data_IF_553089191453
#
_entry.id   IF_553089191453
#
_cell.length_a   1.000
_cell.length_b   1.000
_cell.length_c   1.000
_cell.angle_alpha   90.00
_cell.angle_beta   90.00
_cell.angle_gamma   90.00
#
_symmetry.space_group_name_H-M   'P 1'
#
loop_
_entity.id
_entity.type
_entity.pdbx_description
1 polymer ?
#
# COMPACT_ATOMS: atom_id res chain seq x y z
N UNK A 1 -5.55 -9.87 66.04
CA UNK A 1 -4.49 -9.21 66.82
C UNK A 1 -3.47 -8.35 65.63
N UNK A 2 -3.59 -6.73 66.16
CA UNK A 2 -2.66 -6.08 65.13
C UNK A 2 -1.39 -5.81 65.83
N UNK A 3 -0.98 -5.42 64.77
CA UNK A 3 0.37 -4.51 65.38
C UNK A 3 1.61 -4.34 63.99
N UNK A 4 1.80 -3.69 63.32
CA UNK A 4 2.94 -2.67 63.22
C UNK A 4 4.29 -3.03 63.07
N UNK A 5 4.81 -2.57 61.71
CA UNK A 5 5.69 -1.19 61.06
C UNK A 5 7.20 -1.40 62.15
N UNK A 6 7.30 -1.33 60.93
CA UNK A 6 9.35 -0.36 60.82
C UNK A 6 9.99 0.15 60.01
N UNK A 7 10.53 1.14 59.69
CA UNK A 7 11.37 1.78 58.46
C UNK A 7 12.78 1.90 59.27
N UNK A 8 13.59 2.04 58.39
CA UNK A 8 14.76 2.54 58.37
C UNK A 8 15.58 2.80 56.85
N UNK A 9 16.13 3.75 56.26
CA UNK A 9 16.72 4.83 56.43
C UNK A 9 18.63 4.53 56.36
N UNK A 10 18.33 4.89 55.09
CA UNK A 10 19.55 5.77 54.88
C UNK A 10 21.41 4.57 55.16
N UNK A 11 22.49 4.98 54.36
CA UNK A 11 22.95 6.11 54.23
C UNK A 11 23.58 6.20 52.47
N UNK A 12 24.00 7.66 51.71
CA UNK A 12 24.35 8.21 50.40
C UNK A 12 26.28 7.84 50.78
N UNK A 13 26.76 7.53 49.19
CA UNK A 13 27.81 7.92 49.16
C UNK A 13 28.14 8.97 47.76
N UNK A 14 29.11 10.04 48.48
CA UNK A 14 29.34 11.53 47.79
C UNK A 14 30.63 10.85 46.61
N UNK A 15 30.56 10.73 45.33
CA UNK A 15 31.98 11.12 44.97
C UNK A 15 31.71 11.77 43.42
N UNK A 16 32.11 12.98 43.63
CA UNK A 16 33.45 13.95 43.45
C UNK A 16 34.19 13.66 41.83
N UNK A 17 33.97 15.17 41.51
CA UNK A 17 34.69 15.72 40.84
C UNK A 17 34.67 15.59 39.10
N UNK A 18 34.65 15.95 38.21
CA UNK A 18 35.08 17.70 37.91
C UNK A 18 34.92 18.31 36.46
N UNK A 19 34.22 19.40 36.62
CA UNK A 19 34.11 19.87 35.21
C UNK A 19 34.95 20.76 34.37
N UNK A 20 35.14 20.53 33.32
CA UNK A 20 36.36 21.42 32.64
C UNK A 20 35.44 22.45 31.98
N UNK A 21 36.16 23.79 32.13
CA UNK A 21 35.69 25.05 32.06
C UNK A 21 36.10 25.70 30.75
N UNK A 22 34.74 26.57 29.83
CA UNK A 22 34.73 26.56 28.77
C UNK A 22 35.19 28.13 28.76
N UNK A 23 36.30 28.49 28.35
CA UNK A 23 37.27 29.48 28.17
C UNK A 23 37.93 29.72 26.60
N UNK A 24 37.23 30.76 26.20
CA UNK A 24 37.72 31.27 25.14
C UNK A 24 37.91 31.15 23.79
N UNK A 25 36.50 31.50 22.51
CA UNK A 25 37.07 32.63 21.36
C UNK A 25 38.35 32.02 20.56
N UNK A 26 38.25 31.24 19.16
CA UNK A 26 38.52 32.54 18.07
C UNK A 26 38.62 32.15 16.63
N UNK A 27 37.60 33.08 15.44
CA UNK A 27 37.94 32.74 14.29
C UNK A 27 38.85 32.17 13.14
N UNK A 28 38.70 31.57 12.40
CA UNK A 28 38.76 31.52 11.11
C UNK A 28 38.16 31.04 9.69
N UNK A 29 37.40 31.47 8.76
CA UNK A 29 37.17 31.71 7.97
C UNK A 29 36.95 30.06 6.58
N UNK A 30 36.29 29.70 6.14
CA UNK A 30 36.31 29.47 4.69
C UNK A 30 36.69 27.68 4.62
N UNK A 31 35.82 26.64 4.98
CA UNK A 31 35.56 25.79 4.37
C UNK A 31 34.25 25.45 3.24
N UNK A 32 34.50 24.97 2.25
CA UNK A 32 33.56 24.49 1.18
C UNK A 32 32.10 23.83 1.97
N UNK A 33 31.49 25.27 2.35
CA UNK A 33 29.96 24.35 2.76
C UNK A 33 29.62 23.59 1.30
N UNK A 34 29.50 22.65 1.24
CA UNK A 34 28.90 21.21 0.26
C UNK A 34 27.74 21.09 0.84
N UNK A 35 26.98 22.30 0.60
CA UNK A 35 25.56 22.04 0.26
C UNK A 35 25.66 21.62 -1.07
N UNK A 36 25.43 20.28 -0.87
CA UNK A 36 24.68 19.46 -2.06
C UNK A 36 23.11 20.00 -2.22
N UNK A 37 23.42 21.30 -3.19
CA UNK A 37 22.04 21.53 -3.36
C UNK A 37 21.41 20.63 -4.26
N UNK A 38 21.05 19.66 -3.96
CA UNK A 38 20.19 18.48 -4.73
C UNK A 38 18.99 19.41 -5.67
N UNK A 39 19.22 19.33 -6.95
CA UNK A 39 19.17 19.87 -7.70
C UNK A 39 17.40 19.25 -7.68
N UNK A 40 16.62 20.84 -7.92
CA UNK A 40 15.14 20.62 -7.79
C UNK A 40 14.55 19.25 -8.73
N UNK A 41 15.06 19.00 -9.77
CA UNK A 41 14.71 17.80 -10.69
C UNK A 41 15.19 16.74 -9.46
N UNK A 42 16.31 16.15 -8.71
CA UNK A 42 16.58 15.08 -8.22
C UNK A 42 15.65 15.14 -7.20
N UNK A 43 15.11 16.16 -6.13
CA UNK A 43 13.99 15.91 -5.05
C UNK A 43 12.89 15.34 -6.10
N UNK A 44 12.39 16.08 -6.74
CA UNK A 44 10.99 15.74 -7.84
C UNK A 44 11.36 14.24 -7.95
N UNK A 45 12.68 13.41 -9.00
CA UNK A 45 12.48 11.80 -8.99
C UNK A 45 12.30 11.40 -7.56
N UNK A 46 12.85 11.76 -6.77
CA UNK A 46 12.92 11.04 -5.61
C UNK A 46 11.72 10.85 -4.78
N UNK A 47 10.99 11.80 -4.81
CA UNK A 47 9.40 12.03 -4.37
C UNK A 47 8.46 11.11 -4.94
N UNK A 48 8.77 11.21 -6.33
CA UNK A 48 8.33 10.43 -7.78
C UNK A 48 8.31 8.84 -7.33
N UNK A 49 9.49 8.33 -7.04
CA UNK A 49 10.18 7.21 -6.61
C UNK A 49 9.45 6.52 -5.76
N UNK A 50 9.59 7.23 -4.29
CA UNK A 50 8.79 7.04 -2.92
C UNK A 50 7.54 6.82 -3.34
N UNK A 51 6.89 7.07 -3.92
CA UNK A 51 5.09 7.03 -4.46
C UNK A 51 5.14 6.23 -5.34
N UNK A 52 5.90 5.90 -6.45
CA UNK A 52 5.91 4.56 -6.63
C UNK A 52 6.23 3.04 -5.85
N UNK A 53 7.39 3.43 -5.31
CA UNK A 53 7.54 1.92 -3.89
C UNK A 53 6.39 2.00 -3.41
N UNK A 54 5.46 2.92 -2.72
CA UNK A 54 4.33 3.11 -1.91
C UNK A 54 2.97 2.36 -2.35
N UNK A 55 2.70 2.59 -4.02
CA UNK A 55 2.00 1.88 -5.19
C UNK A 55 2.41 0.26 -4.83
N UNK A 56 3.60 0.06 -5.12
CA UNK A 56 3.71 -1.56 -5.09
C UNK A 56 3.56 -1.81 -3.93
N UNK A 57 3.86 -1.59 -2.90
CA UNK A 57 3.60 -2.02 -1.23
C UNK A 57 2.34 -2.34 -0.91
N UNK A 58 1.05 -0.96 -1.15
CA UNK A 58 -0.32 -1.09 -1.36
C UNK A 58 -0.78 -1.62 -1.75
N UNK A 59 -0.17 -2.60 -3.07
CA UNK A 59 -0.89 -3.06 -4.36
C UNK A 59 -0.31 -4.87 -3.57
N UNK A 60 0.68 -4.96 -3.19
CA UNK A 60 0.85 -6.46 -2.66
C UNK A 60 0.29 -6.29 -1.19
N UNK A 61 0.08 -5.44 -0.21
CA UNK A 61 -0.65 -5.23 1.01
C UNK A 61 -2.54 -5.64 0.12
N UNK A 62 -2.74 -5.23 -0.80
CA UNK A 62 -4.03 -5.71 -1.35
C UNK A 62 -4.57 -6.89 -1.38
N UNK A 63 -3.54 -7.66 -2.33
CA UNK A 63 -3.26 -8.74 -2.93
C UNK A 63 -3.42 -10.01 -1.48
N UNK A 64 -2.58 -9.82 -0.76
CA UNK A 64 -2.93 -10.41 0.41
C UNK A 64 -3.69 -10.51 1.16
N UNK A 65 -4.91 -9.42 1.51
CA UNK A 65 -5.32 -9.06 2.27
C UNK A 65 -6.79 -9.53 1.79
N UNK A 66 -6.97 -9.18 0.16
CA UNK A 66 -7.89 -10.27 -0.65
C UNK A 66 -7.37 -11.72 -0.54
N UNK A 67 -6.60 -12.27 -0.70
CA UNK A 67 -6.20 -13.89 -0.56
C UNK A 67 -6.61 -14.28 0.70
N UNK A 68 -6.22 -13.35 2.13
CA UNK A 68 -6.42 -13.64 3.66
C UNK A 68 -8.01 -13.91 3.76
N UNK A 69 -8.88 -13.30 2.69
CA UNK A 69 -10.26 -12.86 2.59
C UNK A 69 -11.02 -14.09 2.37
N UNK A 70 -10.45 -14.30 1.24
CA UNK A 70 -10.83 -15.88 0.60
C UNK A 70 -10.59 -16.76 1.28
N UNK A 71 -9.62 -17.07 1.78
CA UNK A 71 -9.39 -18.31 2.80
C UNK A 71 -10.16 -18.60 4.10
N UNK A 72 -10.66 -17.20 4.57
CA UNK A 72 -11.31 -17.11 5.69
C UNK A 72 -12.89 -17.32 5.59
N UNK A 73 -13.18 -17.35 3.82
CA UNK A 73 -14.48 -17.37 3.57
C UNK A 73 -14.07 -18.56 3.55
N UNK A 74 -13.21 -19.40 2.86
CA UNK A 74 -13.42 -20.86 2.39
C UNK A 74 -13.37 -21.77 4.26
N UNK A 75 -12.59 -21.19 5.07
CA UNK A 75 -12.54 -21.76 6.19
C UNK A 75 -14.29 -21.82 6.95
N UNK A 76 -14.62 -20.43 6.82
CA UNK A 76 -15.84 -20.39 7.41
C UNK A 76 -17.02 -21.58 6.71
N UNK A 77 -16.64 -21.47 5.58
CA UNK A 77 -17.94 -22.82 4.98
C UNK A 77 -17.54 -24.09 5.04
N UNK A 78 -16.75 -23.98 5.69
CA UNK A 78 -16.03 -25.85 6.15
C UNK A 78 -16.36 -25.64 7.58
N UNK A 79 -16.21 -24.55 8.59
CA UNK A 79 -16.97 -24.88 9.42
C UNK A 79 -18.52 -24.98 9.58
N UNK A 80 -18.84 -23.82 9.45
CA UNK A 80 -20.71 -24.03 9.14
C UNK A 80 -21.67 -25.15 8.69
N UNK A 81 -20.01 -26.43 7.45
CA UNK A 81 -21.16 -27.51 6.87
C UNK A 81 -21.04 -28.46 8.20
N UNK A 82 -20.30 -28.29 9.44
CA UNK A 82 -19.93 -29.37 10.14
C UNK A 82 -20.92 -28.91 11.62
N UNK A 83 -21.14 -27.80 11.46
CA UNK A 83 -21.57 -26.78 12.56
C UNK A 83 -23.18 -27.40 13.13
N UNK A 84 -23.58 -27.79 14.27
CA UNK A 84 -24.99 -28.02 15.11
C UNK A 84 -25.91 -26.66 14.50
N UNK A 85 -26.88 -26.62 14.68
CA UNK A 85 -28.34 -25.39 14.89
C UNK A 85 -27.46 -24.37 15.90
N UNK A 86 -27.03 -25.00 16.95
CA UNK A 86 -26.16 -23.78 18.20
C UNK A 86 -24.94 -23.38 17.79
N UNK A 87 -24.33 -23.46 17.25
CA UNK A 87 -23.09 -23.59 17.15
C UNK A 87 -22.90 -22.46 15.90
N UNK A 88 -23.70 -22.46 14.44
CA UNK A 88 -23.50 -21.69 13.60
C UNK A 88 -23.79 -20.49 13.55
N UNK A 89 -24.99 -19.67 14.55
CA UNK A 89 -24.92 -18.53 15.01
C UNK A 89 -23.87 -18.00 15.58
N UNK A 90 -22.87 -18.92 16.21
CA UNK A 90 -21.55 -18.21 16.73
C UNK A 90 -21.07 -18.23 15.78
N UNK A 91 -20.64 -18.98 14.76
CA UNK A 91 -19.58 -19.31 13.75
C UNK A 91 -19.76 -17.96 12.39
N UNK A 92 -21.59 -17.89 12.44
CA UNK A 92 -21.72 -16.68 11.36
C UNK A 92 -21.01 -15.48 12.14
N UNK A 93 -21.17 -14.84 13.56
CA UNK A 93 -20.91 -13.85 14.20
C UNK A 93 -19.26 -13.14 13.94
N UNK A 94 -18.47 -14.51 14.11
CA UNK A 94 -17.02 -14.61 14.38
C UNK A 94 -16.51 -14.58 12.98
N UNK A 95 -17.71 -14.86 12.05
CA UNK A 95 -16.92 -14.66 10.47
C UNK A 95 -17.45 -13.05 10.02
N UNK A 96 -18.72 -12.42 10.80
CA UNK A 96 -18.84 -10.97 10.21
C UNK A 96 -17.99 -10.33 10.44
N UNK A 97 -17.92 -9.97 12.45
CA UNK A 97 -16.57 -9.83 12.78
C UNK A 97 -15.65 -9.42 11.51
N UNK A 98 -14.78 -10.46 11.59
CA UNK A 98 -13.48 -10.87 10.36
C UNK A 98 -13.58 -9.90 9.42
N UNK A 99 -15.13 -10.35 8.62
CA UNK A 99 -15.15 -9.98 7.16
C UNK A 99 -15.56 -8.17 7.28
N UNK A 100 -16.14 -8.16 8.33
CA UNK A 100 -15.88 -6.06 8.38
C UNK A 100 -14.52 -5.36 8.52
N UNK A 101 -13.90 -6.25 9.41
CA UNK A 101 -12.38 -5.78 9.43
C UNK A 101 -11.59 -5.82 8.45
N UNK A 102 -11.69 -6.77 7.24
CA UNK A 102 -11.02 -7.19 6.76
C UNK A 102 -11.51 -6.51 5.23
N UNK A 103 -13.08 -6.33 5.20
CA UNK A 103 -13.82 -5.07 3.94
C UNK A 103 -13.32 -3.56 4.10
N UNK A 104 -13.24 -3.17 5.55
CA UNK A 104 -12.73 -2.18 5.94
C UNK A 104 -10.85 -1.78 5.92
N UNK A 105 -10.36 -2.65 6.05
CA UNK A 105 -9.03 -2.76 5.35
C UNK A 105 -8.80 -2.87 4.17
N UNK A 106 -9.28 -3.19 3.25
CA UNK A 106 -9.29 -3.44 1.67
C UNK A 106 -9.75 -2.44 1.28
N UNK A 107 -10.94 -1.16 1.70
CA UNK A 107 -11.30 0.20 1.16
C UNK A 107 -10.48 0.88 1.64
N UNK A 108 -9.39 0.67 2.56
CA UNK A 108 -8.76 1.63 3.03
C UNK A 108 -7.62 1.72 2.04
N UNK A 109 -6.74 0.33 1.80
CA UNK A 109 -5.50 -0.03 1.14
C UNK A 109 -5.99 0.74 -0.36
N UNK A 110 -7.13 0.22 -0.56
CA UNK A 110 -7.99 0.78 -1.99
C UNK A 110 -8.17 2.53 -2.30
N UNK A 111 -8.15 2.98 -1.35
CA UNK A 111 -8.11 4.51 -1.17
C UNK A 111 -6.63 4.66 -1.12
N UNK A 112 -5.84 4.37 -0.54
CA UNK A 112 -4.67 5.07 -0.50
C UNK A 112 -4.05 4.92 -2.01
N UNK A 113 -4.23 3.52 -2.02
CA UNK A 113 -3.77 4.07 -4.20
C UNK A 113 -4.42 4.65 -5.06
N UNK A 114 -5.76 4.70 -4.55
CA UNK A 114 -5.93 5.96 -5.88
C UNK A 114 -5.19 7.73 -5.38
N UNK A 115 -5.17 7.83 -3.61
CA UNK A 115 -4.05 8.91 -3.94
C UNK A 115 -3.02 8.88 -4.10
N UNK A 116 -2.05 7.68 -4.17
CA UNK A 116 -1.11 7.75 -4.83
C UNK A 116 -0.82 7.57 -6.33
N UNK A 117 -1.46 7.06 -6.77
CA UNK A 117 -1.45 7.28 -8.32
C UNK A 117 -1.82 9.11 -8.73
N UNK A 118 -3.14 9.43 -8.13
CA UNK A 118 -3.36 10.93 -8.41
C UNK A 118 -1.93 11.68 -8.52
N UNK A 119 -1.60 11.42 -6.66
CA UNK A 119 -0.07 12.48 -6.33
C UNK A 119 0.98 11.97 -7.58
N UNK A 120 0.91 10.61 -8.32
CA UNK A 120 1.93 10.41 -8.95
C UNK A 120 1.50 11.56 -10.44
N UNK A 121 0.40 11.37 -10.94
CA UNK A 121 -0.07 11.97 -12.41
C UNK A 121 0.34 13.77 -11.66
N UNK A 122 -0.24 14.17 -10.77
CA UNK A 122 -0.45 15.68 -10.73
C UNK A 122 1.07 15.66 -10.65
N UNK A 123 2.36 15.66 -9.67
CA UNK A 123 3.71 15.67 -10.31
C UNK A 123 4.09 15.16 -11.57
N UNK A 124 3.72 14.50 -12.63
CA UNK A 124 4.35 14.25 -13.85
C UNK A 124 4.11 15.47 -14.73
N UNK A 125 2.52 15.85 -14.40
CA UNK A 125 1.53 16.93 -15.37
C UNK A 125 2.40 18.34 -14.65
N UNK A 126 2.83 18.75 -13.74
CA UNK A 126 3.31 19.89 -13.20
C UNK A 126 4.52 19.78 -13.75
N UNK A 127 5.49 18.57 -14.19
CA UNK A 127 6.77 18.80 -15.05
C UNK A 127 6.54 18.79 -16.49
N UNK A 128 5.59 19.20 -16.96
CA UNK A 128 5.02 19.78 -18.42
C UNK A 128 5.36 20.91 -19.01
N UNK A 129 6.26 21.68 -19.59
CA UNK A 129 6.05 23.36 -20.00
C UNK A 129 5.26 23.51 -20.75
N UNK A 130 3.64 23.95 -19.89
CA UNK A 130 2.89 24.17 -20.99
C UNK A 130 3.40 25.60 -21.69
N UNK A 131 4.06 25.42 -23.18
CA UNK A 131 4.44 26.38 -24.36
C UNK A 131 3.01 25.91 -25.01
N UNK A 132 2.17 26.74 -25.33
CA UNK A 132 1.17 27.61 -26.16
C UNK A 132 0.67 28.60 -25.09
N UNK A 133 1.43 29.91 -25.58
CA UNK A 133 0.60 31.34 -25.86
C UNK A 133 -0.29 31.73 -26.89
N UNK A 134 -2.00 31.84 -26.53
CA UNK A 134 -2.29 32.89 -27.26
C UNK A 134 -4.13 32.37 -26.94
N UNK A 135 -4.68 33.07 -25.77
CA UNK A 135 -4.49 34.22 -25.42
C UNK A 135 -6.38 34.85 -25.72
N UNK A 136 -6.87 35.00 -24.21
CA UNK A 136 -8.10 36.01 -24.25
C UNK A 136 -8.28 36.10 -23.12
N UNK A 137 -8.16 37.97 -22.54
CA UNK A 137 -8.09 37.97 -21.18
C UNK A 137 -9.88 37.80 -20.98
N UNK A 138 -9.87 37.93 -19.49
CA UNK A 138 -11.16 38.43 -18.97
C UNK A 138 -11.55 38.46 -17.16
N UNK A 139 -10.90 38.05 -16.63
CA UNK A 139 -11.30 39.33 -15.60
C UNK A 139 -12.41 38.51 -14.35
N UNK A 140 -11.80 38.43 -12.77
CA UNK A 140 -12.14 39.01 -12.00
C UNK A 140 -13.84 38.05 -11.68
N UNK A 141 -14.03 37.29 -11.03
CA UNK A 141 -14.95 37.55 -9.69
C UNK A 141 -14.66 36.26 -8.78
N UNK A 142 -14.42 36.21 -7.23
CA UNK A 142 -14.62 35.08 -6.27
C UNK A 142 -15.91 35.70 -6.10
N UNK A 143 -16.87 34.10 -5.82
CA UNK A 143 -17.91 33.85 -5.26
C UNK A 143 -18.04 32.22 -4.98
N UNK A 144 -17.69 31.98 -3.92
CA UNK A 144 -17.77 30.10 -4.00
C UNK A 144 -19.28 30.40 -2.70
N UNK A 145 -20.50 30.16 -3.51
CA UNK A 145 -21.96 30.28 -2.48
C UNK A 145 -22.40 28.84 -2.18
N UNK A 146 -22.04 28.29 -0.77
CA UNK A 146 -22.70 28.12 -0.35
C UNK A 146 -24.77 27.49 -0.65
N UNK A 147 -24.88 26.66 -0.74
CA UNK A 147 -26.81 26.90 -0.13
C UNK A 147 -26.64 26.85 1.39
N UNK A 148 -27.43 27.66 1.90
CA UNK A 148 -27.76 27.27 2.85
C UNK A 148 -29.65 28.02 3.06
N UNK A 149 -30.66 26.74 2.93
CA UNK A 149 -31.59 27.25 3.33
C UNK A 149 -31.76 27.12 5.35
N UNK A 150 -32.66 27.91 5.35
CA UNK A 150 -33.19 28.26 7.15
C UNK A 150 -34.18 28.12 7.29
N UNK A 151 -35.16 27.33 8.06
CA UNK A 151 -36.18 27.90 8.85
C UNK A 151 -37.07 26.14 8.99
N UNK A 152 -37.33 25.88 10.44
CA UNK A 152 -37.50 26.32 11.56
C UNK A 152 -37.40 25.03 12.68
N UNK A 153 -37.60 26.00 14.02
CA UNK A 153 -37.50 25.81 15.37
C UNK A 153 -38.08 24.08 16.00
N UNK A 154 -37.33 23.74 16.93
CA UNK A 154 -38.06 23.31 18.28
C UNK A 154 -36.84 22.46 19.56
N UNK A 155 -37.24 23.92 20.53
CA UNK A 155 -36.75 23.49 21.88
C UNK A 155 -35.38 22.89 22.53
N UNK A 156 -35.23 23.45 23.35
CA UNK A 156 -33.90 23.03 24.39
C UNK A 156 -34.74 22.13 25.50
N UNK A 157 -34.29 21.53 26.15
CA UNK A 157 -32.84 21.54 27.05
C UNK A 157 -31.95 20.79 27.55
N UNK A 158 -30.41 21.20 28.04
CA UNK A 158 -29.50 20.75 28.75
C UNK A 158 -29.77 20.68 29.83
N UNK A 159 -28.90 19.70 30.46
CA UNK A 159 -27.14 20.12 31.05
C UNK A 159 -26.42 18.41 30.47
N UNK A 160 -25.01 18.82 31.09
CA UNK A 160 -24.27 19.54 31.50
C UNK A 160 -22.37 18.68 31.44
N UNK A 161 -21.62 18.89 31.16
CA UNK A 161 -20.51 20.14 32.01
C UNK A 161 -19.45 18.93 31.60
N UNK A 162 -18.07 20.41 31.57
CA UNK A 162 -16.74 20.15 32.03
C UNK A 162 -16.26 19.13 31.05
N UNK A 163 -15.17 20.14 30.54
CA UNK A 163 -13.89 20.71 30.15
C UNK A 163 -12.63 19.55 29.95
N UNK A 164 -11.86 19.83 28.98
CA UNK A 164 -10.53 20.25 28.93
C UNK A 164 -8.89 19.07 29.22
N UNK A 165 -8.69 19.54 28.36
CA UNK A 165 -7.31 19.08 28.42
C UNK A 165 -6.56 17.78 27.30
N UNK A 166 -6.15 18.28 26.01
CA UNK A 166 -4.59 18.44 25.45
C UNK A 166 -3.88 17.12 25.93
N UNK A 167 -3.26 16.08 25.69
CA UNK A 167 -2.18 15.67 26.00
C UNK A 167 -1.76 14.55 24.91
N UNK A 168 -0.91 14.50 24.43
CA UNK A 168 -0.02 13.48 23.87
C UNK A 168 0.52 12.21 24.57
N UNK A 169 0.15 11.31 24.50
CA UNK A 169 1.28 10.43 24.63
C UNK A 169 0.93 8.71 23.32
N UNK A 170 2.50 8.37 23.28
CA UNK A 170 3.14 7.40 22.43
C UNK A 170 3.23 6.51 23.57
N UNK A 171 3.23 5.03 23.08
CA UNK A 171 3.98 3.75 23.30
C UNK A 171 3.03 3.01 24.88
N UNK A 172 2.46 1.72 24.41
CA UNK A 172 2.58 0.76 25.07
C UNK A 172 2.01 -0.34 23.76
N UNK A 173 3.35 -1.19 23.47
CA UNK A 173 2.63 -2.42 22.88
C UNK A 173 3.20 -3.75 23.40
N UNK A 174 2.19 -4.51 24.19
CA UNK A 174 2.97 -5.30 25.16
C UNK A 174 3.53 -6.65 24.01
N UNK A 175 4.30 -6.98 24.16
CA UNK A 175 4.92 -8.49 24.12
C UNK A 175 4.47 -9.45 24.53
N UNK A 176 3.83 -10.45 23.89
CA UNK A 176 3.63 -11.52 24.69
C UNK A 176 4.75 -12.83 24.49
N UNK A 177 5.36 -13.54 25.24
CA UNK A 177 6.08 -14.61 24.94
C UNK A 177 5.71 -15.92 24.73
N UNK A 178 5.32 -16.90 23.58
CA UNK A 178 5.12 -17.79 23.63
C UNK A 178 6.24 -18.73 23.49
N UNK A 179 6.52 -19.40 25.20
CA UNK A 179 7.53 -20.62 24.75
C UNK A 179 7.30 -21.73 23.69
N UNK A 180 7.88 -22.30 22.84
CA UNK A 180 7.57 -23.39 22.52
C UNK A 180 8.93 -24.44 22.46
N UNK A 181 8.94 -25.06 23.90
CA UNK A 181 10.39 -25.97 23.64
C UNK A 181 9.72 -27.16 22.12
N UNK A 182 10.90 -27.82 21.87
CA UNK A 182 11.23 -29.15 21.49
C UNK A 182 12.81 -28.98 20.69
N UNK A 183 13.32 -30.17 20.09
CA UNK A 183 14.27 -30.46 20.73
C UNK A 183 15.96 -30.71 20.35
N UNK A 184 16.79 -30.93 21.01
CA UNK A 184 18.12 -30.59 19.98
C UNK A 184 18.43 -31.73 19.00
N UNK A 185 19.31 -31.24 18.10
CA UNK A 185 19.87 -32.14 17.38
C UNK A 185 21.18 -31.26 17.40
N UNK A 186 22.41 -32.25 17.61
CA UNK A 186 23.52 -31.84 17.12
C UNK A 186 23.88 -32.46 15.99
N UNK A 187 25.41 -31.88 16.01
CA UNK A 187 26.11 -32.04 14.59
C UNK A 187 26.16 -31.10 13.29
N UNK A 188 26.90 -30.40 12.85
CA UNK A 188 28.06 -30.25 12.65
C UNK A 188 28.71 -28.74 12.99
N UNK A 189 29.73 -28.88 13.47
CA UNK A 189 30.64 -27.82 12.87
C UNK A 189 31.11 -27.81 11.39
N UNK A 190 30.66 -26.64 10.38
CA UNK A 190 31.04 -26.01 9.67
C UNK A 190 31.61 -24.62 9.92
N UNK A 191 32.97 -24.78 9.57
CA UNK A 191 33.86 -23.45 9.44
C UNK A 191 33.67 -23.29 8.10
N UNK A 192 32.44 -22.32 7.83
CA UNK A 192 32.68 -21.42 6.46
C UNK A 192 32.54 -20.41 6.64
N UNK A 193 33.64 -19.58 6.27
CA UNK A 193 34.05 -18.51 5.68
C UNK A 193 33.11 -17.56 4.87
N UNK A 194 32.77 -15.89 5.43
CA UNK A 194 32.43 -15.21 4.52
C UNK A 194 31.89 -15.64 2.98
N UNK A 195 30.14 -15.01 3.38
CA UNK A 195 29.51 -14.32 2.55
C UNK A 195 28.28 -13.65 2.62
N UNK A 196 28.54 -12.60 2.33
CA UNK A 196 27.12 -11.83 2.63
C UNK A 196 26.17 -11.40 1.68
N UNK A 197 26.97 -11.76 0.53
CA UNK A 197 26.76 -11.86 -1.23
C UNK A 197 25.77 -12.81 -1.98
N UNK A 198 25.38 -13.90 -1.13
CA UNK A 198 24.86 -15.25 -1.58
C UNK A 198 23.57 -15.29 -2.32
N UNK A 199 22.53 -14.69 -0.86
CA UNK A 199 21.05 -14.48 -1.15
C UNK A 199 20.57 -13.10 -2.27
N UNK A 200 21.05 -12.36 -2.08
CA UNK A 200 20.98 -11.43 -3.76
C UNK A 200 21.67 -11.73 -4.69
N UNK A 201 22.12 -12.64 -5.29
CA UNK A 201 22.79 -13.68 -6.27
C UNK A 201 21.82 -14.01 -6.78
N UNK A 202 21.30 -15.27 -5.88
CA UNK A 202 20.06 -15.76 -6.22
C UNK A 202 18.68 -15.23 -6.37
N UNK A 203 18.42 -14.26 -5.66
CA UNK A 203 17.45 -13.31 -6.63
C UNK A 203 17.85 -12.94 -7.78
N UNK A 204 18.50 -12.42 -8.17
CA UNK A 204 18.89 -11.85 -9.18
C UNK A 204 18.66 -12.21 -10.66
N UNK A 205 19.35 -13.94 -10.05
CA UNK A 205 19.15 -14.86 -10.93
C UNK A 205 17.25 -15.55 -11.40
N UNK A 206 16.77 -15.47 -10.38
CA UNK A 206 15.35 -15.69 -10.34
C UNK A 206 14.77 -14.39 -11.43
N UNK A 207 15.01 -13.30 -10.81
CA UNK A 207 14.32 -12.29 -11.68
C UNK A 207 15.05 -12.32 -13.40
N UNK A 208 16.15 -12.36 -13.34
CA UNK A 208 16.45 -13.25 -14.66
C UNK A 208 15.55 -14.35 -15.53
N UNK A 209 15.37 -15.10 -15.32
CA UNK A 209 14.85 -16.02 -15.45
C UNK A 209 13.47 -15.57 -15.72
N UNK A 210 12.43 -15.45 -14.95
CA UNK A 210 10.93 -14.74 -14.79
C UNK A 210 10.81 -13.50 -15.67
N UNK A 211 12.06 -13.22 -16.23
CA UNK A 211 12.29 -11.93 -16.82
C UNK A 211 12.10 -13.28 -18.99
N UNK A 212 13.02 -13.84 -18.93
CA UNK A 212 13.28 -14.62 -19.84
C UNK A 212 11.83 -15.37 -20.29
N UNK A 213 11.25 -16.26 -19.40
CA UNK A 213 9.76 -16.66 -19.15
C UNK A 213 8.70 -15.38 -19.71
N UNK A 214 8.51 -14.29 -19.70
CA UNK A 214 7.79 -13.18 -19.43
C UNK A 214 8.26 -12.94 -21.24
N UNK A 215 9.32 -12.30 -21.66
CA UNK A 215 9.84 -12.44 -23.04
C UNK A 215 8.95 -13.71 -24.28
N UNK A 216 9.35 -14.96 -23.23
CA UNK A 216 8.95 -16.06 -24.43
C UNK A 216 7.04 -16.41 -24.25
N UNK A 217 6.82 -15.66 -23.51
CA UNK A 217 5.40 -15.37 -23.61
C UNK A 217 4.72 -14.01 -24.60
N UNK A 218 5.52 -12.96 -24.20
CA UNK A 218 4.85 -12.02 -25.27
C UNK A 218 5.33 -12.24 -26.38
N UNK A 219 6.21 -13.00 -26.69
CA UNK A 219 6.80 -13.32 -28.35
C UNK A 219 5.38 -14.79 -28.86
N UNK A 220 5.06 -15.42 -28.11
CA UNK A 220 4.28 -16.40 -28.61
C UNK A 220 2.97 -15.80 -28.20
N UNK A 221 2.30 -14.97 -27.66
CA UNK A 221 1.29 -13.58 -27.98
C UNK A 221 0.92 -13.07 -29.04
N UNK A 222 2.37 -12.28 -29.38
CA UNK A 222 2.53 -11.08 -30.90
C UNK A 222 2.03 -12.18 -31.69
N UNK A 223 2.55 -13.76 -31.60
CA UNK A 223 2.66 -14.71 -32.59
C UNK A 223 1.34 -14.90 -33.38
N UNK A 224 0.13 -15.38 -32.32
CA UNK A 224 -0.82 -16.03 -31.67
C UNK A 224 -2.19 -14.82 -32.30
N UNK A 225 -1.55 -13.37 -31.91
CA UNK A 225 -2.60 -12.35 -31.91
C UNK A 225 -2.32 -11.92 -33.85
N UNK A 226 -1.00 -12.33 -34.38
CA UNK A 226 -1.04 -11.93 -35.93
C UNK A 226 -1.66 -12.86 -36.67
N UNK A 227 -1.60 -14.76 -35.94
CA UNK A 227 -2.20 -16.04 -36.76
C UNK A 227 -4.13 -15.39 -36.47
N UNK A 228 -4.18 -14.82 -35.48
CA UNK A 228 -5.73 -15.09 -35.10
C UNK A 228 -6.08 -13.44 -36.30
N UNK A 229 -5.49 -12.74 -36.43
CA UNK A 229 -5.95 -11.52 -37.64
C UNK A 229 -5.74 -11.88 -38.56
N UNK A 230 -5.14 -12.67 -39.23
CA UNK A 230 -5.11 -13.84 -40.73
C UNK A 230 -6.38 -14.99 -40.43
N UNK A 231 -6.86 -15.42 -39.54
CA UNK A 231 -7.61 -15.92 -39.69
C UNK A 231 -8.80 -15.15 -39.81
N UNK A 232 -9.10 -14.16 -38.81
CA UNK A 232 -10.11 -13.52 -39.05
C UNK A 232 -10.37 -12.50 -40.74
N UNK A 233 -9.42 -12.09 -41.01
CA UNK A 233 -9.33 -12.06 -42.74
C UNK A 233 -9.80 -12.93 -43.36
N UNK A 234 -9.40 -14.10 -43.39
CA UNK A 234 -9.68 -15.21 -44.49
C UNK A 234 -11.40 -15.30 -44.01
N UNK A 235 -11.55 -16.08 -42.89
CA UNK A 235 -12.49 -15.90 -42.42
C UNK A 235 -13.78 -15.11 -43.26
N UNK A 236 -13.30 -13.65 -43.04
CA UNK A 236 -14.06 -12.68 -43.68
C UNK A 236 -14.32 -12.75 -45.44
N UNK A 237 -12.83 -13.06 -45.61
CA UNK A 237 -13.05 -12.68 -47.02
C UNK A 237 -14.22 -14.62 -47.39
N UNK A 238 -13.98 -15.16 -47.22
CA UNK A 238 -14.55 -16.33 -47.75
C UNK A 238 -16.12 -16.55 -47.16
N UNK A 239 -16.54 -15.66 -45.92
CA UNK A 239 -18.13 -15.30 -45.94
C UNK A 239 -18.50 -14.19 -47.15
N UNK A 240 -17.98 -13.39 -47.29
CA UNK A 240 -18.09 -12.73 -48.26
C UNK A 240 -18.15 -13.24 -49.65
N UNK A 241 -17.12 -13.90 -50.12
CA UNK A 241 -17.25 -14.73 -51.46
C UNK A 241 -18.61 -15.51 -51.14
N UNK A 242 -19.19 -16.11 -49.91
CA UNK A 242 -19.78 -17.45 -50.30
C UNK A 242 -21.62 -16.34 -50.22
N UNK A 243 -21.60 -15.03 -49.68
CA UNK A 243 -23.23 -14.10 -49.79
C UNK A 243 -23.06 -14.09 -51.33
N UNK A 244 -22.01 -13.16 -51.89
CA UNK A 244 -21.93 -13.21 -53.32
C UNK A 244 -22.25 -14.25 -54.13
N UNK A 245 -21.88 -15.84 -53.59
CA UNK A 245 -22.16 -16.66 -54.83
C UNK A 245 -23.63 -17.05 -54.37
N UNK A 246 -24.15 -17.31 -52.91
CA UNK A 246 -25.66 -17.47 -52.72
C UNK A 246 -26.50 -16.46 -53.35
N UNK A 247 -26.33 -15.54 -53.75
CA UNK A 247 -27.02 -14.11 -54.24
C UNK A 247 -27.03 -14.38 -55.76
N UNK A 248 -26.44 -14.89 -56.34
CA UNK A 248 -25.94 -15.23 -57.92
C UNK A 248 -27.00 -16.56 -57.99
N UNK A 249 -26.57 -17.47 -57.04
CA UNK A 249 -27.85 -18.58 -57.68
C UNK A 249 -29.01 -18.42 -57.18
N UNK A 250 -29.41 -17.33 -56.15
CA UNK A 250 -30.81 -17.24 -56.20
C UNK A 250 -31.22 -16.21 -57.40
N UNK A 251 -30.62 -15.48 -57.79
CA UNK A 251 -31.02 -14.91 -58.99
C UNK A 251 -31.09 -15.90 -60.51
N UNK A 252 -30.45 -16.77 -60.47
CA UNK A 252 -30.43 -17.82 -61.30
C UNK A 252 -31.52 -18.79 -61.55
N UNK A 253 -32.13 -19.03 -60.13
CA UNK A 253 -33.37 -19.84 -59.65
C UNK A 253 -34.30 -19.52 -59.78
N UNK A 254 -34.34 -17.75 -59.93
CA UNK A 254 -35.48 -17.06 -60.21
C UNK A 254 -36.18 -16.82 -61.28
N UNK A 255 -35.42 -17.33 -62.37
CA UNK A 255 -35.91 -17.40 -63.65
C UNK A 255 -36.32 -18.95 -64.58
#
# INVERSE_FOLDING_TARGET
MVLKTEYTKGPTAILSSGVPSCRSLSSSEDGPSGHSSLSDGELTQNIQDSIKHRILYLSEQLRVEKASRDENTVGYLKLVSKADRHQAPHIRQAFEKVNQRTSATIAQIEQSLRQCHQQLQELEEGCRPKGSVLGTKSSLDNNCKQPHEKALCAEHPRPGGEDCSSSNLSTVIRHVPLQTHFPACQQQRSLESKCGAQPRALLGQKMKEELREVKMVHLSLQGSYQSLREQYLTDLQASLEFLLEEKSSEQFRAI
#
